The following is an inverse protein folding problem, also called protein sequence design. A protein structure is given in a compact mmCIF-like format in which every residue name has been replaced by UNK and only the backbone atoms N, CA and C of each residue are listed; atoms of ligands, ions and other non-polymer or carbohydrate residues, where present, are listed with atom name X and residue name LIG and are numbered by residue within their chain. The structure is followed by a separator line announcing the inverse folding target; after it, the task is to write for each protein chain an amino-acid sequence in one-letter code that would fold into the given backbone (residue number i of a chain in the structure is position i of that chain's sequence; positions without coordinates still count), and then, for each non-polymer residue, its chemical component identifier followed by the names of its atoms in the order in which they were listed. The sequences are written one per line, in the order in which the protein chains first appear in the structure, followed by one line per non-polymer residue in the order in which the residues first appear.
data_IF_374966499233
#
_entry.id   IF_374966499233
#
_cell.length_a   1.000
_cell.length_b   1.000
_cell.length_c   1.000
_cell.angle_alpha   90.00
_cell.angle_beta   90.00
_cell.angle_gamma   90.00
#
_symmetry.space_group_name_H-M   'P 1'
#
loop_
_entity.id
_entity.type
_entity.pdbx_description
1 polymer ?
#
# COMPACT_ATOMS: atom_id res chain seq x y z
N UNK A 1 -23.66 -52.22 7.54
CA UNK A 1 -23.51 -51.03 6.87
C UNK A 1 -23.53 -50.48 8.19
N UNK A 2 -22.82 -49.38 8.74
CA UNK A 2 -22.31 -48.43 9.90
C UNK A 2 -22.58 -47.20 10.05
N UNK A 3 -23.70 -47.16 10.88
CA UNK A 3 -24.02 -45.92 11.56
C UNK A 3 -23.24 -45.14 11.54
N UNK A 4 -23.14 -43.76 10.97
CA UNK A 4 -21.98 -42.64 10.93
C UNK A 4 -22.39 -41.14 10.72
N UNK A 5 -23.21 -40.56 12.24
CA UNK A 5 -23.02 -39.10 12.29
C UNK A 5 -23.30 -39.06 13.73
N UNK A 6 -22.17 -38.85 14.78
CA UNK A 6 -21.94 -38.44 15.62
C UNK A 6 -20.72 -37.40 15.75
N UNK A 7 -20.61 -36.35 15.14
CA UNK A 7 -19.16 -35.61 15.28
C UNK A 7 -19.81 -34.03 15.71
N UNK A 8 -19.76 -33.48 17.07
CA UNK A 8 -19.43 -32.21 17.39
C UNK A 8 -20.52 -31.81 18.48
N UNK A 9 -20.73 -32.61 19.83
CA UNK A 9 -20.67 -32.47 20.86
C UNK A 9 -19.59 -32.63 21.79
N UNK A 10 -18.68 -31.57 22.33
CA UNK A 10 -17.89 -31.37 23.22
C UNK A 10 -18.52 -31.61 24.61
N UNK A 11 -18.09 -32.26 25.68
CA UNK A 11 -18.86 -32.71 26.63
C UNK A 11 -19.21 -31.23 27.17
N UNK A 12 -20.50 -31.53 27.86
CA UNK A 12 -21.15 -30.72 28.13
C UNK A 12 -20.31 -29.74 29.65
N UNK A 13 -19.99 -28.65 29.23
CA UNK A 13 -19.11 -27.85 30.31
C UNK A 13 -19.86 -27.73 31.37
N UNK A 14 -19.83 -28.36 32.62
CA UNK A 14 -20.44 -28.31 33.87
C UNK A 14 -20.24 -27.01 34.56
N UNK A 15 -21.43 -26.63 34.68
CA UNK A 15 -22.00 -25.17 35.19
C UNK A 15 -21.34 -25.38 36.77
N UNK A 16 -21.27 -26.11 37.11
CA UNK A 16 -20.67 -26.34 38.47
C UNK A 16 -19.77 -26.25 39.27
N UNK A 17 -18.95 -26.89 37.72
CA UNK A 17 -17.00 -26.48 37.73
C UNK A 17 -16.88 -25.34 37.27
N UNK A 18 -17.49 -24.84 36.31
CA UNK A 18 -17.00 -23.59 36.47
C UNK A 18 -17.70 -22.24 37.45
N UNK A 19 -18.77 -22.35 37.92
CA UNK A 19 -18.57 -21.41 39.03
C UNK A 19 -17.79 -22.01 39.86
N UNK A 20 -17.34 -22.95 40.53
CA UNK A 20 -16.45 -23.24 41.64
C UNK A 20 -15.03 -22.08 41.08
N UNK A 21 -14.34 -22.94 39.63
CA UNK A 21 -13.27 -21.78 39.27
C UNK A 21 -13.50 -20.31 39.13
N UNK A 22 -15.05 -19.85 39.17
CA UNK A 22 -15.13 -18.10 38.93
C UNK A 22 -14.81 -18.17 40.37
N UNK A 23 -15.47 -18.77 41.18
CA UNK A 23 -15.48 -18.39 42.80
C UNK A 23 -13.98 -18.04 43.44
N UNK A 24 -13.33 -19.96 42.65
CA UNK A 24 -11.90 -19.54 43.32
C UNK A 24 -11.17 -18.21 42.65
N UNK A 25 -11.33 -18.14 41.63
CA UNK A 25 -10.34 -17.15 40.82
C UNK A 25 -10.77 -15.70 41.45
N UNK A 26 -12.01 -15.22 41.63
CA UNK A 26 -12.38 -13.97 42.51
C UNK A 26 -12.03 -13.92 43.75
N UNK A 27 -11.57 -15.45 44.62
CA UNK A 27 -11.30 -15.04 45.80
C UNK A 27 -9.54 -14.85 45.43
N UNK A 28 -8.78 -14.81 44.54
CA UNK A 28 -7.58 -15.12 44.57
C UNK A 28 -6.90 -13.70 43.86
N UNK A 29 -7.72 -12.91 43.35
CA UNK A 29 -7.62 -11.85 42.86
C UNK A 29 -8.39 -10.39 43.82
N UNK A 30 -8.83 -10.77 44.46
CA UNK A 30 -9.91 -10.31 45.75
C UNK A 30 -10.96 -8.98 44.75
N UNK A 31 -11.44 -9.86 43.42
CA UNK A 31 -12.29 -9.12 42.98
C UNK A 31 -13.90 -9.78 43.14
N UNK A 32 -15.17 -9.07 42.93
CA UNK A 32 -16.01 -9.68 42.93
C UNK A 32 -16.27 -10.79 41.94
N UNK A 33 -17.15 -11.70 42.17
CA UNK A 33 -17.25 -12.64 41.11
C UNK A 33 -18.67 -12.01 39.67
N UNK A 34 -19.03 -10.80 40.07
CA UNK A 34 -19.34 -10.45 38.75
C UNK A 34 -19.09 -9.63 37.84
N UNK A 35 -17.66 -9.02 38.83
CA UNK A 35 -16.60 -7.92 38.32
C UNK A 35 -15.35 -8.90 37.47
N UNK A 36 -15.56 -10.04 37.94
CA UNK A 36 -14.57 -11.30 37.13
C UNK A 36 -15.25 -11.50 35.90
N UNK A 37 -16.48 -11.89 35.97
CA UNK A 37 -17.29 -12.29 34.98
C UNK A 37 -17.30 -11.36 33.88
N UNK A 38 -17.76 -10.06 33.82
CA UNK A 38 -17.45 -8.45 33.28
C UNK A 38 -16.53 -8.39 32.79
N UNK A 39 -15.44 -8.61 33.23
CA UNK A 39 -14.08 -8.70 32.41
C UNK A 39 -13.80 -9.75 31.94
N UNK A 40 -14.19 -11.06 31.79
CA UNK A 40 -13.95 -12.20 30.93
C UNK A 40 -14.92 -11.97 29.86
N UNK A 41 -16.16 -11.17 29.66
CA UNK A 41 -16.95 -11.06 28.78
C UNK A 41 -16.34 -9.62 28.20
N UNK A 42 -15.93 -9.00 28.60
CA UNK A 42 -15.19 -7.92 27.56
C UNK A 42 -13.81 -8.26 26.87
N UNK A 43 -13.28 -9.34 27.91
CA UNK A 43 -12.23 -9.52 27.28
C UNK A 43 -12.49 -10.70 26.07
N UNK A 44 -13.37 -11.52 25.84
CA UNK A 44 -14.06 -11.97 24.63
C UNK A 44 -14.69 -11.15 23.80
N UNK A 45 -15.11 -9.97 24.24
CA UNK A 45 -15.88 -9.27 23.15
C UNK A 45 -14.30 -8.33 22.58
N UNK A 46 -13.42 -8.34 23.23
CA UNK A 46 -12.16 -7.54 22.61
C UNK A 46 -11.44 -8.55 21.12
N UNK A 47 -11.66 -9.91 21.91
CA UNK A 47 -10.88 -10.98 21.26
C UNK A 47 -11.63 -11.67 19.81
N UNK A 48 -13.29 -11.40 19.86
CA UNK A 48 -14.34 -11.41 18.54
C UNK A 48 -13.75 -10.42 18.06
N UNK A 49 -13.86 -9.01 18.28
CA UNK A 49 -13.31 -7.58 17.39
C UNK A 49 -12.12 -8.32 16.96
N UNK A 50 -10.65 -8.26 17.73
CA UNK A 50 -9.41 -8.60 16.88
C UNK A 50 -9.87 -9.56 15.66
N UNK A 51 -10.50 -10.98 16.29
CA UNK A 51 -10.86 -12.19 15.13
C UNK A 51 -11.26 -11.69 14.24
N UNK A 52 -12.36 -10.96 13.52
CA UNK A 52 -13.07 -10.40 12.86
C UNK A 52 -12.29 -9.86 12.04
N UNK A 53 -11.38 -9.14 12.09
CA UNK A 53 -10.20 -8.45 11.68
C UNK A 53 -9.37 -9.22 10.98
N UNK A 54 -9.32 -9.97 11.36
CA UNK A 54 -8.07 -11.14 10.83
C UNK A 54 -8.40 -12.31 9.89
N UNK A 55 -9.98 -12.35 10.29
CA UNK A 55 -10.85 -13.10 8.66
C UNK A 55 -11.54 -11.79 7.73
N UNK A 56 -10.41 -11.55 7.30
CA UNK A 56 -10.94 -10.50 5.97
C UNK A 56 -11.64 -11.89 4.93
N UNK A 57 -12.97 -11.40 5.21
CA UNK A 57 -14.45 -12.16 4.05
C UNK A 57 -15.37 -11.23 3.92
N UNK A 58 -15.86 -9.99 3.38
CA UNK A 58 -16.92 -9.28 2.66
C UNK A 58 -17.71 -8.22 3.73
N UNK A 59 -17.94 -7.22 3.60
CA UNK A 59 -18.53 -6.24 4.69
C UNK A 59 -20.48 -6.80 4.38
N UNK A 60 -20.96 -8.27 4.77
CA UNK A 60 -21.97 -7.89 4.22
C UNK A 60 -22.97 -7.17 5.53
N UNK A 61 -23.61 -6.61 5.48
CA UNK A 61 -24.13 -5.66 6.18
C UNK A 61 -25.09 -6.44 7.46
N UNK A 62 -24.75 -6.40 8.95
CA UNK A 62 -25.73 -6.15 9.67
C UNK A 62 -25.78 -4.95 10.43
N UNK A 63 -25.85 -4.02 10.16
CA UNK A 63 -26.88 -2.76 11.03
C UNK A 63 -27.44 -3.56 11.90
N UNK A 64 -26.96 -4.18 13.06
CA UNK A 64 -28.16 -4.49 14.42
C UNK A 64 -27.67 -3.49 15.39
N UNK A 65 -28.54 -1.99 15.10
CA UNK A 65 -29.10 -1.53 16.22
C UNK A 65 -29.57 -1.95 16.81
N UNK A 66 -29.68 -2.31 18.38
CA UNK A 66 -30.68 -2.80 19.31
C UNK A 66 -30.79 -1.50 19.82
N UNK A 67 -31.55 -0.48 19.82
CA UNK A 67 -32.58 0.17 20.73
C UNK A 67 -34.30 -0.82 20.64
N UNK A 68 -34.76 -1.39 21.07
CA UNK A 68 -35.94 -2.34 21.18
C UNK A 68 -36.59 -1.47 20.46
N UNK A 69 -37.52 -2.39 19.67
CA UNK A 69 -38.21 -1.62 18.42
C UNK A 69 -40.09 -1.78 19.11
N UNK A 70 -40.87 -0.75 18.87
CA UNK A 70 -42.63 -0.43 18.82
C UNK A 70 -43.16 -1.57 18.11
N UNK A 71 -44.21 -1.55 18.42
CA UNK A 71 -44.81 -2.66 17.18
C UNK A 71 -45.17 -2.41 15.70
N UNK A 72 -44.86 -3.01 14.76
CA UNK A 72 -45.56 -2.30 13.57
C UNK A 72 -46.29 -2.55 13.25
N UNK A 73 -47.04 -1.32 12.21
CA UNK A 73 -48.12 -1.09 11.66
C UNK A 73 -47.72 -1.77 10.42
N UNK A 74 -48.86 -2.77 9.61
CA UNK A 74 -48.39 -3.57 8.14
C UNK A 74 -49.08 -2.78 7.27
N UNK A 75 -48.21 -3.12 6.30
CA UNK A 75 -48.31 -2.25 4.54
C UNK A 75 -47.14 -1.97 4.24
N UNK A 76 -46.82 -3.37 2.85
CA UNK A 76 -46.56 -3.07 1.67
C UNK A 76 -44.91 -4.33 1.48
N UNK A 77 -45.44 -5.29 0.86
CA UNK A 77 -45.16 -5.63 -0.70
C UNK A 77 -43.76 -5.45 -0.80
N UNK A 78 -42.86 -6.93 -1.03
CA UNK A 78 -42.83 -7.72 -2.16
C UNK A 78 -42.26 -7.26 -3.28
N UNK A 79 -41.05 -7.43 -3.61
CA UNK A 79 -40.87 -7.12 -4.62
C UNK A 79 -39.25 -8.16 -4.97
N UNK A 80 -38.91 -9.27 -4.97
CA UNK A 80 -39.23 -10.08 -6.36
C UNK A 80 -37.77 -9.56 -7.41
N UNK A 81 -36.90 -9.89 -7.62
CA UNK A 81 -36.13 -10.76 -9.10
C UNK A 81 -34.91 -11.17 -8.51
N UNK A 82 -35.22 -12.08 -9.76
CA UNK A 82 -34.44 -13.43 -9.92
C UNK A 82 -33.04 -13.35 -10.56
N UNK A 83 -32.05 -14.03 -10.50
CA UNK A 83 -31.12 -15.81 -11.34
C UNK A 83 -30.27 -14.22 -11.42
N UNK A 84 -28.97 -14.68 -12.07
CA UNK A 84 -27.70 -14.66 -12.88
C UNK A 84 -26.83 -15.93 -12.50
N UNK A 85 -27.15 -16.95 -13.05
CA UNK A 85 -26.05 -18.03 -13.43
C UNK A 85 -24.96 -17.88 -14.35
N UNK A 86 -23.31 -17.83 -14.29
CA UNK A 86 -22.81 -18.57 -15.40
C UNK A 86 -21.43 -19.35 -15.16
N UNK A 87 -21.37 -19.92 -15.14
CA UNK A 87 -19.97 -20.67 -15.47
C UNK A 87 -19.08 -20.62 -16.91
N UNK A 88 -17.92 -20.35 -16.22
CA UNK A 88 -17.24 -21.01 -17.51
C UNK A 88 -15.52 -21.39 -16.54
N UNK A 89 -15.08 -23.13 -16.54
CA UNK A 89 -14.14 -23.22 -16.75
C UNK A 89 -13.33 -23.06 -17.86
N UNK A 90 -11.63 -23.00 -17.49
CA UNK A 90 -10.52 -23.48 -18.22
C UNK A 90 -10.05 -23.94 -20.10
N UNK A 91 -9.34 -23.82 -20.42
CA UNK A 91 -8.63 -24.67 -21.57
C UNK A 91 -7.13 -23.68 -21.80
N UNK A 92 -6.09 -24.74 -22.47
CA UNK A 92 -4.96 -24.82 -22.58
C UNK A 92 -4.23 -24.07 -23.53
N UNK A 93 -2.65 -23.64 -24.16
CA UNK A 93 -1.97 -24.03 -24.44
C UNK A 93 -1.99 -23.25 -26.24
N UNK A 94 -1.40 -22.71 -26.75
CA UNK A 94 0.25 -23.37 -27.49
C UNK A 94 0.66 -22.45 -28.19
N UNK A 95 1.79 -22.42 -28.54
CA UNK A 95 2.75 -22.19 -29.98
C UNK A 95 3.74 -20.51 -29.49
N UNK A 96 4.90 -20.86 -29.60
CA UNK A 96 5.78 -20.50 -30.43
C UNK A 96 6.17 -19.52 -30.90
N UNK A 97 7.52 -18.75 -31.44
CA UNK A 97 8.89 -19.58 -32.04
C UNK A 97 9.89 -18.38 -31.89
N UNK A 98 11.16 -18.48 -31.87
CA UNK A 98 12.28 -18.36 -32.51
C UNK A 98 12.65 -16.93 -31.92
N UNK A 99 14.13 -16.64 -31.58
CA UNK A 99 15.25 -16.92 -32.31
C UNK A 99 16.23 -15.94 -31.29
N UNK A 100 17.47 -16.94 -31.13
CA UNK A 100 18.89 -16.89 -30.39
C UNK A 100 19.39 -16.98 -31.66
N UNK A 101 20.20 -15.69 -31.43
CA UNK A 101 21.90 -15.15 -32.58
C UNK A 101 22.02 -14.04 -32.44
N UNK A 102 23.63 -13.96 -31.52
CA UNK A 102 24.99 -13.95 -31.82
C UNK A 102 25.61 -13.20 -31.10
N UNK A 103 26.37 -13.52 -30.15
CA UNK A 103 27.28 -13.13 -29.23
C UNK A 103 28.57 -13.36 -29.97
N UNK A 104 29.71 -12.18 -30.00
CA UNK A 104 30.97 -12.19 -29.37
C UNK A 104 31.80 -12.54 -30.86
N UNK A 105 32.70 -11.33 -31.25
CA UNK A 105 34.08 -11.03 -31.12
C UNK A 105 34.85 -10.07 -31.17
N UNK A 106 35.53 -9.39 -30.40
CA UNK A 106 36.62 -8.20 -30.30
C UNK A 106 37.14 -7.95 -32.03
N UNK A 107 37.69 -6.78 -31.75
CA UNK A 107 38.31 -5.91 -32.94
C UNK A 107 38.82 -4.59 -32.27
N UNK A 108 39.82 -4.10 -31.37
CA UNK A 108 40.14 -3.06 -31.11
C UNK A 108 41.26 -2.77 -32.25
N UNK A 109 41.43 -1.75 -32.89
CA UNK A 109 42.60 -1.24 -33.85
C UNK A 109 42.27 -0.10 -34.05
N UNK A 110 43.29 1.15 -33.63
CA UNK A 110 43.89 2.53 -33.87
C UNK A 110 44.57 2.62 -35.41
N UNK A 111 43.75 3.36 -35.95
CA UNK A 111 44.91 3.82 -37.42
C UNK A 111 44.73 5.67 -37.39
N UNK A 112 45.73 6.02 -37.15
CA UNK A 112 46.01 7.45 -37.17
C UNK A 112 45.92 7.58 -39.13
N UNK A 113 45.50 8.64 -39.52
CA UNK A 113 45.88 9.52 -40.58
C UNK A 113 45.80 11.02 -40.45
N UNK A 114 46.76 11.73 -41.04
CA UNK A 114 46.75 13.34 -41.14
C UNK A 114 45.87 13.97 -42.30
N UNK A 115 45.35 15.03 -41.72
CA UNK A 115 45.73 16.36 -43.10
C UNK A 115 44.74 16.41 -44.54
N UNK A 116 44.52 17.11 -44.63
CA UNK A 116 44.00 18.07 -45.52
C UNK A 116 42.31 18.73 -45.32
N UNK A 117 42.71 20.27 -45.20
CA UNK A 117 42.32 21.55 -46.05
C UNK A 117 41.30 21.49 -46.81
N UNK A 118 40.03 22.21 -46.18
CA UNK A 118 39.25 23.43 -47.42
C UNK A 118 37.94 23.89 -46.42
N UNK A 119 38.68 25.07 -46.24
CA UNK A 119 37.15 25.89 -46.26
C UNK A 119 37.79 27.37 -47.33
N UNK A 120 36.32 27.77 -48.10
CA UNK A 120 34.66 27.80 -47.21
C UNK A 120 34.31 28.08 -48.91
N UNK A 121 32.86 27.69 -48.88
CA UNK A 121 32.09 27.51 -49.63
C UNK A 121 30.57 27.88 -49.13
N UNK A 122 29.66 29.01 -49.20
CA UNK A 122 29.17 29.71 -48.73
C UNK A 122 28.14 28.95 -49.02
N UNK A 123 26.47 28.81 -48.07
CA UNK A 123 25.40 28.49 -48.73
C UNK A 123 24.75 28.99 -47.26
N UNK A 124 24.52 30.18 -47.44
CA UNK A 124 23.40 30.81 -46.42
C UNK A 124 21.45 30.20 -46.81
N UNK A 125 20.95 29.96 -45.65
CA UNK A 125 19.72 30.21 -46.05
C UNK A 125 18.75 29.32 -46.18
N UNK A 126 18.68 28.13 -45.05
CA UNK A 126 17.44 27.14 -45.52
C UNK A 126 17.41 26.13 -44.49
N UNK A 127 17.79 25.97 -43.09
CA UNK A 127 17.68 25.12 -41.94
C UNK A 127 17.56 26.04 -40.90
N UNK A 128 16.41 26.49 -40.59
CA UNK A 128 16.23 27.17 -38.99
C UNK A 128 14.08 26.61 -38.57
N UNK A 129 14.08 25.68 -39.25
CA UNK A 129 12.72 25.13 -38.63
C UNK A 129 12.68 23.73 -38.51
N UNK A 130 13.25 22.86 -39.02
CA UNK A 130 13.65 21.55 -38.85
C UNK A 130 14.01 21.21 -37.23
N UNK A 131 15.21 21.93 -37.09
CA UNK A 131 16.56 21.66 -35.80
C UNK A 131 14.96 21.69 -34.32
N UNK A 132 14.24 22.81 -34.72
CA UNK A 132 13.55 23.25 -33.44
C UNK A 132 12.40 22.26 -33.36
N UNK A 133 11.89 21.43 -34.19
CA UNK A 133 11.02 20.31 -34.38
C UNK A 133 11.76 18.97 -33.64
N UNK A 134 13.09 18.96 -34.08
CA UNK A 134 14.06 17.76 -33.84
C UNK A 134 14.17 17.65 -32.54
N UNK A 135 14.41 18.75 -32.28
CA UNK A 135 14.97 19.12 -30.19
C UNK A 135 13.82 18.79 -29.61
N UNK A 136 12.23 19.32 -29.98
CA UNK A 136 11.12 19.22 -29.61
C UNK A 136 10.98 17.67 -29.29
N UNK A 137 11.12 16.78 -30.28
CA UNK A 137 10.84 15.51 -30.42
C UNK A 137 11.61 14.73 -29.74
N UNK A 138 13.05 15.25 -29.00
CA UNK A 138 14.39 14.77 -28.16
C UNK A 138 13.82 15.15 -27.32
N UNK A 139 13.82 16.29 -26.51
CA UNK A 139 13.36 16.48 -25.29
C UNK A 139 11.93 15.77 -25.13
N UNK A 140 10.99 15.48 -25.67
CA UNK A 140 9.74 14.58 -25.74
C UNK A 140 10.30 12.99 -25.48
N UNK A 141 11.67 12.72 -26.69
CA UNK A 141 11.66 11.41 -26.16
C UNK A 141 12.81 10.97 -24.87
N UNK A 142 13.09 12.11 -24.19
CA UNK A 142 13.92 12.38 -23.01
C UNK A 142 13.11 12.17 -21.61
N UNK A 143 12.01 12.85 -22.23
CA UNK A 143 10.72 12.44 -21.02
C UNK A 143 10.43 11.77 -20.97
N UNK A 144 10.04 10.87 -22.22
CA UNK A 144 9.48 9.27 -22.33
C UNK A 144 10.16 8.53 -21.81
N UNK A 145 11.26 8.87 -21.84
CA UNK A 145 12.69 7.60 -21.24
C UNK A 145 12.95 7.98 -19.73
N UNK A 146 13.57 8.99 -19.03
CA UNK A 146 12.91 9.82 -17.94
C UNK A 146 11.61 8.70 -16.75
N UNK A 147 10.22 9.06 -17.81
CA UNK A 147 9.12 8.16 -16.85
C UNK A 147 8.84 6.88 -17.40
N UNK A 148 9.51 6.14 -18.07
CA UNK A 148 9.60 4.53 -18.45
C UNK A 148 10.81 4.09 -17.29
N UNK A 149 12.05 5.19 -17.18
CA UNK A 149 13.61 4.88 -15.99
C UNK A 149 12.72 4.46 -14.53
N UNK A 150 11.54 5.59 -13.97
CA UNK A 150 10.45 6.03 -12.99
C UNK A 150 9.71 4.98 -12.84
N UNK A 151 8.84 4.33 -13.95
CA UNK A 151 7.81 3.06 -14.50
C UNK A 151 9.01 2.07 -13.56
N UNK A 152 10.00 1.76 -14.29
CA UNK A 152 11.06 0.63 -14.39
C UNK A 152 11.63 0.55 -12.27
N UNK A 153 11.52 1.70 -11.65
CA UNK A 153 12.06 1.86 -10.78
C UNK A 153 11.01 1.68 -9.75
N UNK A 154 9.95 1.97 -10.02
CA UNK A 154 8.49 1.55 -9.49
C UNK A 154 8.60 0.40 -9.10
N UNK A 155 8.52 -0.50 -10.39
CA UNK A 155 8.47 -2.34 -10.28
C UNK A 155 9.14 -2.40 -9.23
N UNK A 156 10.66 -2.08 -9.88
CA UNK A 156 11.80 -2.56 -9.13
C UNK A 156 11.57 -2.16 -7.29
N UNK A 157 11.27 -1.35 -7.07
CA UNK A 157 10.49 -0.95 -5.22
C UNK A 157 9.81 -2.03 -4.92
N UNK A 158 8.58 -2.32 -6.01
CA UNK A 158 7.36 -3.25 -5.48
C UNK A 158 7.80 -4.74 -5.69
N UNK A 159 9.15 -4.94 -6.32
CA UNK A 159 9.66 -6.48 -6.30
C UNK A 159 10.22 -6.37 -5.16
N UNK A 160 11.14 -5.47 -4.66
CA UNK A 160 12.09 -5.08 -3.60
C UNK A 160 11.13 -5.60 -1.97
N UNK A 161 10.05 -5.03 -2.34
CA UNK A 161 8.85 -4.84 -1.32
C UNK A 161 8.37 -6.22 -1.18
N UNK A 162 8.29 -7.02 -2.17
CA UNK A 162 7.71 -8.01 -1.90
C UNK A 162 8.56 -9.30 -1.48
N UNK A 163 9.83 -9.38 -1.98
CA UNK A 163 11.08 -10.11 -1.39
C UNK A 163 11.20 -9.95 -0.30
N UNK A 164 10.90 -8.40 0.58
CA UNK A 164 11.45 -8.12 2.17
C UNK A 164 10.43 -8.70 2.93
N UNK A 165 8.75 -8.58 2.38
CA UNK A 165 7.59 -9.65 2.82
C UNK A 165 7.73 -10.86 2.85
N UNK A 166 8.43 -11.56 1.87
CA UNK A 166 8.79 -13.21 1.88
C UNK A 166 9.96 -13.60 2.61
N UNK A 167 10.65 -12.85 2.82
CA UNK A 167 11.73 -12.49 3.92
C UNK A 167 11.42 -12.69 5.36
N UNK A 168 10.38 -11.44 5.36
CA UNK A 168 9.29 -11.31 7.08
C UNK A 168 8.94 -12.37 7.34
N UNK A 169 8.37 -13.19 6.22
CA UNK A 169 7.66 -14.25 6.63
C UNK A 169 8.62 -15.61 6.49
N UNK A 170 9.90 -15.74 6.64
CA UNK A 170 10.72 -17.10 6.25
C UNK A 170 11.55 -16.59 8.10
N UNK A 171 11.66 -15.17 8.72
CA UNK A 171 12.02 -14.85 9.60
C UNK A 171 11.13 -15.02 10.69
N UNK A 172 9.98 -14.61 11.09
CA UNK A 172 8.35 -14.93 11.70
C UNK A 172 8.64 -16.27 11.83
N UNK A 173 9.08 -17.45 11.11
CA UNK A 173 8.95 -18.86 11.26
C UNK A 173 10.11 -19.26 12.27
N UNK A 174 11.16 -18.58 11.74
CA UNK A 174 12.66 -18.98 12.17
C UNK A 174 12.52 -18.04 13.78
N UNK A 175 11.84 -17.14 14.10
CA UNK A 175 11.43 -16.48 15.46
C UNK A 175 10.69 -17.57 16.38
N UNK A 176 9.84 -18.14 15.60
CA UNK A 176 8.63 -18.97 16.09
C UNK A 176 9.85 -20.35 16.54
N UNK A 177 10.42 -20.79 15.66
CA UNK A 177 11.05 -22.03 16.31
C UNK A 177 12.18 -21.53 17.39
N UNK A 178 12.89 -20.54 17.36
CA UNK A 178 13.53 -19.95 18.33
C UNK A 178 13.20 -19.84 19.39
N UNK A 179 11.88 -19.35 19.82
CA UNK A 179 10.79 -18.51 21.02
C UNK A 179 10.54 -20.16 21.85
N UNK A 180 10.27 -21.12 20.20
CA UNK A 180 10.17 -22.45 21.15
C UNK A 180 11.10 -22.97 21.63
N UNK A 181 12.25 -23.04 21.14
CA UNK A 181 13.38 -23.72 21.82
C UNK A 181 13.85 -22.81 23.30
N UNK A 182 13.15 -21.61 23.10
CA UNK A 182 13.72 -21.02 25.08
C UNK A 182 12.43 -21.15 25.94
N UNK A 183 11.24 -21.43 25.17
CA UNK A 183 10.24 -22.35 25.87
C UNK A 183 10.82 -23.59 26.36
N UNK A 184 11.05 -24.17 25.81
CA UNK A 184 11.49 -26.01 26.23
C UNK A 184 12.31 -25.37 27.26
N UNK A 185 13.64 -24.88 27.27
CA UNK A 185 14.76 -24.75 27.65
C UNK A 185 14.25 -24.13 29.50
N UNK A 186 13.46 -23.16 29.52
CA UNK A 186 12.79 -22.69 30.65
C UNK A 186 11.69 -23.60 31.50
N UNK A 187 11.25 -24.33 30.94
CA UNK A 187 10.12 -25.41 30.81
C UNK A 187 11.25 -26.43 31.67
N UNK A 188 12.10 -27.07 31.21
CA UNK A 188 13.47 -27.77 31.51
C UNK A 188 13.73 -27.69 32.71
N UNK A 189 14.31 -26.23 32.97
CA UNK A 189 14.85 -25.67 34.41
C UNK A 189 13.97 -25.56 35.03
N UNK A 190 12.48 -25.20 35.07
CA UNK A 190 11.57 -24.77 36.24
C UNK A 190 11.14 -26.36 36.35
N UNK A 191 11.12 -27.67 35.58
CA UNK A 191 10.96 -28.60 35.58
C UNK A 191 12.05 -29.14 37.00
N UNK A 192 13.32 -29.29 36.67
CA UNK A 192 14.34 -29.07 37.54
C UNK A 192 14.35 -28.92 38.34
N UNK A 193 14.12 -27.10 38.97
CA UNK A 193 13.84 -26.91 39.91
C UNK A 193 12.54 -27.45 41.04
N UNK A 194 11.60 -27.56 40.20
CA UNK A 194 10.20 -28.10 40.98
C UNK A 194 10.64 -29.53 41.50
N UNK A 195 11.32 -30.94 40.96
CA UNK A 195 11.83 -31.86 41.14
C UNK A 195 12.75 -32.24 42.14
N UNK A 196 13.19 -31.31 42.11
CA UNK A 196 14.34 -30.52 43.65
C UNK A 196 13.78 -30.34 44.28
N UNK A 197 12.58 -29.08 44.60
CA UNK A 197 12.21 -29.07 45.71
C UNK A 197 11.48 -29.93 46.16
N UNK A 198 10.85 -30.80 45.13
CA UNK A 198 10.21 -31.96 45.78
C UNK A 198 10.93 -32.34 46.74
N UNK A 199 12.17 -33.07 45.58
CA UNK A 199 13.32 -34.26 46.81
C UNK A 199 13.69 -33.48 47.84
N UNK A 200 13.69 -32.74 48.26
CA UNK A 200 13.89 -31.36 49.03
C UNK A 200 12.86 -31.74 50.34
N UNK A 201 11.67 -31.59 50.16
CA UNK A 201 10.47 -31.58 50.98
C UNK A 201 10.20 -33.45 51.31
N UNK A 202 10.14 -33.97 50.94
CA UNK A 202 10.39 -35.75 51.08
C UNK A 202 11.68 -36.17 51.86
N UNK A 203 13.10 -35.21 51.83
CA UNK A 203 13.82 -35.75 52.93
C UNK A 203 13.60 -35.25 54.16
N UNK A 204 13.46 -33.92 54.01
CA UNK A 204 12.70 -32.89 55.64
C UNK A 204 12.15 -33.90 55.85
N UNK A 205 11.06 -34.67 55.26
CA UNK A 205 9.87 -35.17 55.97
C UNK A 205 10.34 -36.69 56.45
N UNK A 206 11.54 -37.12 55.72
CA UNK A 206 12.16 -38.44 55.92
C UNK A 206 13.54 -38.27 57.67
N UNK A 207 13.82 -37.24 57.31
CA UNK A 207 15.13 -36.44 58.46
C UNK A 207 14.21 -35.59 59.29
N UNK A 208 14.05 -35.62 60.78
CA UNK A 208 13.35 -34.46 61.57
C UNK A 208 14.80 -33.49 62.12
N UNK A 209 15.34 -33.77 61.34
CA UNK A 209 17.12 -32.90 61.32
C UNK A 209 17.57 -33.01 60.26
N UNK A 210 17.59 -31.66 59.27
CA UNK A 210 18.98 -31.59 58.36
C UNK A 210 20.31 -30.75 58.89
N UNK A 211 21.22 -31.52 58.55
CA UNK A 211 22.80 -30.52 58.71
C UNK A 211 22.93 -29.36 58.21
N UNK A 212 23.43 -28.92 59.31
CA UNK A 212 23.98 -27.54 58.32
C UNK A 212 24.48 -27.49 56.86
N UNK A 213 25.71 -28.17 57.22
CA UNK A 213 26.42 -28.81 55.97
C UNK A 213 25.59 -29.27 54.89
N UNK A 214 24.78 -29.63 55.09
CA UNK A 214 23.63 -30.16 53.87
C UNK A 214 22.84 -29.18 53.20
N UNK A 215 22.11 -28.58 54.21
CA UNK A 215 21.17 -27.17 54.40
C UNK A 215 22.50 -26.25 53.48
N UNK A 216 23.55 -25.94 53.29
CA UNK A 216 24.53 -25.24 52.58
C UNK A 216 24.92 -26.10 51.03
N UNK A 217 24.79 -26.80 51.21
CA UNK A 217 24.95 -27.97 49.77
C UNK A 217 24.00 -27.85 49.05
N UNK A 218 22.42 -27.61 49.73
CA UNK A 218 21.42 -27.51 48.86
C UNK A 218 21.42 -25.56 48.35
N UNK A 219 21.14 -24.66 49.27
CA UNK A 219 21.32 -23.40 49.30
C UNK A 219 22.23 -23.30 48.05
N UNK A 220 23.19 -23.73 47.87
CA UNK A 220 24.51 -23.85 46.71
C UNK A 220 24.15 -23.93 45.73
N UNK A 221 23.41 -25.00 45.67
CA UNK A 221 22.86 -25.67 44.86
C UNK A 221 21.69 -25.21 43.78
N UNK A 222 20.67 -24.53 44.34
CA UNK A 222 19.78 -24.05 44.05
C UNK A 222 20.46 -21.83 43.77
N UNK A 223 21.02 -21.80 44.27
CA UNK A 223 21.79 -20.50 43.67
C UNK A 223 22.40 -20.28 42.44
N UNK A 224 23.06 -21.76 42.11
CA UNK A 224 23.56 -22.45 41.01
C UNK A 224 22.57 -22.44 39.86
N UNK A 225 21.20 -22.75 40.29
CA UNK A 225 20.35 -23.26 39.53
C UNK A 225 18.95 -21.78 39.25
N UNK A 226 19.03 -20.80 40.11
CA UNK A 226 18.32 -19.42 40.11
C UNK A 226 19.43 -18.87 39.05
N UNK A 227 20.90 -18.80 38.92
CA UNK A 227 21.88 -18.39 38.40
C UNK A 227 21.62 -18.62 37.09
N UNK A 228 21.28 -19.87 36.49
CA UNK A 228 21.18 -20.44 34.99
C UNK A 228 19.79 -19.45 35.10
N UNK A 229 18.58 -19.61 35.31
CA UNK A 229 17.52 -18.87 34.97
C UNK A 229 17.56 -17.63 34.56
N UNK A 230 18.13 -16.88 35.50
CA UNK A 230 18.44 -15.66 35.35
C UNK A 230 19.19 -15.48 33.78
N UNK A 231 20.38 -16.22 33.47
CA UNK A 231 20.92 -15.96 32.64
C UNK A 231 20.27 -16.07 31.31
N UNK A 232 18.74 -17.31 31.19
CA UNK A 232 18.50 -17.74 30.31
C UNK A 232 17.33 -16.33 29.88
N UNK A 233 16.90 -16.30 31.02
CA UNK A 233 16.16 -14.78 30.68
C UNK A 233 16.48 -13.44 30.47
N UNK A 234 18.03 -13.22 31.21
CA UNK A 234 18.88 -12.37 30.44
C UNK A 234 19.15 -12.28 28.48
N UNK A 235 19.40 -13.65 28.43
CA UNK A 235 19.72 -13.91 26.90
C UNK A 235 18.41 -14.12 26.09
N UNK A 236 17.56 -14.21 26.81
CA UNK A 236 15.91 -13.66 26.07
C UNK A 236 15.60 -12.56 25.62
N UNK A 237 15.59 -11.39 26.93
CA UNK A 237 15.72 -10.19 26.88
C UNK A 237 16.39 -9.43 25.88
N UNK A 238 17.66 -10.15 26.00
CA UNK A 238 18.73 -9.11 24.97
C UNK A 238 18.69 -9.71 23.54
N UNK A 239 17.47 -11.43 23.24
CA UNK A 239 17.36 -11.76 21.93
C UNK A 239 15.91 -10.38 21.22
N UNK A 240 14.91 -11.20 22.52
CA UNK A 240 14.02 -9.72 22.41
C UNK A 240 14.09 -7.92 21.82
N UNK A 241 14.83 -7.74 22.95
CA UNK A 241 15.22 -5.76 22.51
C UNK A 241 16.08 -5.93 20.96
N UNK A 242 16.99 -7.18 20.30
CA UNK A 242 17.57 -7.19 19.33
C UNK A 242 16.32 -6.84 18.01
N UNK A 243 15.53 -7.84 18.59
CA UNK A 243 14.54 -8.51 17.03
C UNK A 243 13.32 -7.28 17.32
N UNK A 244 12.84 -6.64 18.38
CA UNK A 244 12.27 -5.35 17.78
C UNK A 244 12.87 -4.26 17.46
N UNK A 245 14.15 -4.51 17.85
CA UNK A 245 14.95 -3.13 16.87
C UNK A 245 15.49 -3.77 15.42
N UNK A 246 15.08 -4.73 15.48
CA UNK A 246 15.51 -4.84 13.39
C UNK A 246 13.98 -5.30 13.15
N UNK A 247 12.46 -5.39 13.67
CA UNK A 247 11.49 -4.75 13.14
C UNK A 247 10.92 -3.35 12.95
N UNK A 248 11.79 -2.72 13.89
CA UNK A 248 11.18 -1.18 14.13
C UNK A 248 12.19 -0.77 12.88
N UNK A 249 13.41 -1.18 12.60
CA UNK A 249 13.98 -0.27 11.21
C UNK A 249 13.58 -1.01 10.28
N UNK A 250 12.69 -2.39 10.09
CA UNK A 250 12.19 -2.80 9.16
C UNK A 250 10.61 -1.71 9.21
N UNK A 251 10.18 -1.12 9.67
CA UNK A 251 8.83 -1.00 9.61
C UNK A 251 9.26 0.93 9.24
N UNK A 252 10.24 1.60 9.85
CA UNK A 252 10.95 2.39 9.58
C UNK A 252 10.99 2.35 7.75
N UNK A 253 11.46 1.56 7.26
CA UNK A 253 11.57 1.57 6.11
C UNK A 253 10.82 1.59 5.31
N UNK A 254 9.72 0.66 5.35
CA UNK A 254 8.53 0.36 4.99
C UNK A 254 7.52 1.77 4.67
N UNK A 255 7.37 2.47 5.87
CA UNK A 255 7.19 3.78 6.16
C UNK A 255 7.61 5.51 5.04
N UNK A 256 8.64 4.75 5.05
CA UNK A 256 9.87 6.25 4.05
C UNK A 256 9.89 5.43 3.06
N UNK A 257 9.44 4.13 2.50
CA UNK A 257 9.60 3.99 0.95
C UNK A 257 8.36 4.34 0.70
N UNK A 258 6.66 4.25 1.61
CA UNK A 258 5.72 4.56 1.10
C UNK A 258 5.64 6.35 1.13
N UNK A 259 6.16 7.27 1.75
CA UNK A 259 6.20 8.49 1.60
C UNK A 259 6.64 8.56 0.12
N UNK A 260 7.87 8.04 -0.09
CA UNK A 260 8.35 8.20 -1.10
C UNK A 260 7.68 8.23 -2.36
N UNK A 261 6.89 6.79 -2.55
CA UNK A 261 5.72 6.22 -3.32
C UNK A 261 4.82 7.39 -3.06
N UNK A 262 4.32 7.61 -1.99
CA UNK A 262 3.41 9.18 -2.63
C UNK A 262 3.81 10.37 -2.91
N UNK A 263 4.71 10.94 -2.62
CA UNK A 263 5.62 12.37 -3.17
C UNK A 263 5.96 11.88 -4.81
N UNK A 264 6.27 10.70 -5.42
CA UNK A 264 6.40 10.48 -6.39
C UNK A 264 4.80 10.35 -7.27
N UNK A 265 3.75 9.75 -6.76
CA UNK A 265 2.67 9.95 -7.36
C UNK A 265 1.68 11.14 -7.23
N UNK A 266 2.01 12.36 -6.39
CA UNK A 266 1.70 13.63 -6.80
C UNK A 266 2.47 14.61 -7.54
N UNK A 267 3.80 13.96 -7.62
CA UNK A 267 4.60 14.39 -8.77
C UNK A 267 3.79 14.43 -9.95
N UNK A 268 3.71 13.00 -10.25
CA UNK A 268 3.06 12.28 -11.79
C UNK A 268 1.74 12.88 -12.09
N UNK A 269 1.09 12.99 -10.63
CA UNK A 269 -0.47 13.67 -10.85
C UNK A 269 -0.30 15.31 -11.05
N UNK A 270 0.72 15.84 -11.15
CA UNK A 270 0.82 17.26 -10.91
C UNK A 270 1.16 17.14 -12.69
N UNK A 271 1.87 16.42 -12.82
CA UNK A 271 2.49 16.46 -14.51
C UNK A 271 1.26 16.17 -15.15
N UNK A 272 0.36 14.95 -15.16
CA UNK A 272 -0.79 14.71 -15.81
C UNK A 272 -1.52 16.04 -15.78
N UNK A 273 -1.63 16.38 -14.67
CA UNK A 273 -2.68 18.02 -14.56
C UNK A 273 -2.19 18.79 -15.78
N UNK A 274 -1.08 19.13 -15.84
CA UNK A 274 -0.13 20.15 -16.60
C UNK A 274 -0.95 19.44 -18.22
N UNK A 275 -0.22 18.26 -18.40
CA UNK A 275 -0.63 17.94 -19.92
C UNK A 275 -2.07 18.29 -20.13
N UNK A 276 -2.80 17.94 -19.36
CA UNK A 276 -4.13 17.30 -19.65
C UNK A 276 -4.85 19.57 -20.20
N UNK A 277 -4.23 20.01 -19.42
CA UNK A 277 -4.56 21.24 -18.96
C UNK A 277 -3.83 21.86 -20.42
N UNK A 278 -2.65 21.92 -21.16
CA UNK A 278 -2.15 22.36 -22.50
C UNK A 278 -2.95 20.94 -23.79
N UNK A 279 -3.50 19.95 -23.23
CA UNK A 279 -4.51 19.46 -24.10
C UNK A 279 -5.59 20.00 -24.55
N UNK A 280 -6.29 20.24 -23.72
CA UNK A 280 -7.65 21.23 -23.08
C UNK A 280 -7.56 22.41 -23.90
N UNK A 281 -6.52 22.94 -23.77
CA UNK A 281 -5.83 24.24 -24.67
C UNK A 281 -5.63 24.22 -26.26
N UNK A 282 -5.04 23.03 -26.11
CA UNK A 282 -4.92 23.01 -28.15
C UNK A 282 -6.60 22.83 -28.24
N UNK A 283 -7.47 21.63 -27.69
CA UNK A 283 -8.77 21.30 -28.10
C UNK A 283 -9.17 22.80 -28.50
N UNK A 284 -9.31 23.90 -27.15
CA UNK A 284 -10.17 24.95 -27.45
C UNK A 284 -9.90 25.37 -28.72
N UNK A 285 -8.25 25.82 -29.02
CA UNK A 285 -8.06 26.77 -29.97
C UNK A 285 -7.67 26.01 -31.40
N UNK A 286 -7.53 24.94 -31.63
CA UNK A 286 -8.38 24.12 -32.65
C UNK A 286 -9.91 23.98 -32.64
N UNK A 287 -11.14 24.47 -32.33
CA UNK A 287 -12.25 25.01 -32.19
C UNK A 287 -12.38 26.00 -32.81
N UNK A 288 -11.28 26.77 -32.23
CA UNK A 288 -11.83 28.41 -32.30
C UNK A 288 -11.10 28.58 -33.88
N UNK A 289 -10.61 27.68 -34.71
CA UNK A 289 -9.69 28.30 -35.69
C UNK A 289 -10.47 27.36 -36.57
N UNK A 290 -11.37 26.19 -36.29
CA UNK A 290 -12.65 25.57 -37.16
C UNK A 290 -13.86 26.89 -37.51
N UNK A 291 -14.27 27.51 -36.72
CA UNK A 291 -15.14 28.53 -36.49
C UNK A 291 -14.68 29.59 -37.21
N UNK A 292 -13.55 29.97 -36.92
CA UNK A 292 -12.61 31.49 -37.91
C UNK A 292 -12.99 30.87 -39.67
N UNK A 293 -12.48 29.40 -39.50
CA UNK A 293 -12.20 29.24 -40.67
C UNK A 293 -14.08 29.00 -41.51
N UNK A 294 -15.16 28.51 -40.64
CA UNK A 294 -16.46 28.59 -41.05
C UNK A 294 -16.72 29.80 -41.28
N UNK A 295 -16.46 31.52 -39.98
CA UNK A 295 -16.85 32.18 -40.83
C UNK A 295 -15.82 33.02 -41.98
N UNK A 296 -14.87 32.52 -42.76
CA UNK A 296 -14.04 32.10 -43.30
C UNK A 296 -13.23 34.19 -43.17
N UNK A 297 -12.58 33.94 -42.05
CA UNK A 297 -11.99 34.74 -41.51
C UNK A 297 -10.55 34.22 -40.36
N UNK A 298 -9.64 35.08 -41.15
CA UNK A 298 -8.35 34.76 -40.39
C UNK A 298 -8.32 35.84 -38.57
N UNK A 299 -9.03 36.95 -38.69
CA UNK A 299 -9.02 37.61 -37.56
C UNK A 299 -10.32 38.45 -36.81
N UNK A 300 -10.49 38.29 -35.68
CA UNK A 300 -11.46 38.29 -34.84
C UNK A 300 -11.36 39.62 -33.90
N UNK A 301 -12.15 40.04 -33.32
CA UNK A 301 -11.92 41.32 -32.19
C UNK A 301 -12.26 40.28 -31.00
N UNK A 302 -11.24 40.70 -30.13
CA UNK A 302 -11.93 40.29 -28.45
C UNK A 302 -13.15 40.92 -27.93
N UNK A 303 -14.18 39.95 -27.12
CA UNK A 303 -14.68 40.68 -26.43
C UNK A 303 -14.36 41.62 -25.65
N UNK A 304 -13.66 41.37 -24.53
CA UNK A 304 -13.39 42.02 -23.31
C UNK A 304 -12.43 43.52 -23.49
N UNK A 305 -11.12 43.40 -24.40
CA UNK A 305 -10.46 44.49 -24.85
C UNK A 305 -10.53 45.24 -26.23
N UNK A 306 -11.84 44.78 -26.84
CA UNK A 306 -12.14 44.87 -28.00
C UNK A 306 -10.41 45.52 -29.21
N UNK A 307 -9.41 44.57 -28.48
CA UNK A 307 -8.55 44.83 -29.26
C UNK A 307 -8.93 43.37 -30.53
N UNK A 308 -8.52 43.87 -31.88
CA UNK A 308 -8.58 43.09 -33.26
C UNK A 308 -6.78 41.78 -33.18
N UNK A 309 -7.26 40.53 -33.00
CA UNK A 309 -6.17 39.58 -32.63
C UNK A 309 -6.16 38.77 -33.93
N UNK A 310 -5.02 38.42 -34.78
CA UNK A 310 -5.26 37.61 -35.47
C UNK A 310 -5.12 35.98 -34.98
N UNK A 311 -6.12 35.17 -35.16
CA UNK A 311 -6.23 33.91 -34.66
C UNK A 311 -5.06 33.11 -35.18
N UNK A 312 -4.23 33.31 -36.54
CA UNK A 312 -3.25 32.21 -37.05
C UNK A 312 -1.91 32.58 -36.40
N UNK A 313 -2.14 33.38 -35.58
CA UNK A 313 -0.77 34.13 -34.67
C UNK A 313 -0.82 33.23 -33.75
N UNK A 314 -2.01 32.79 -32.65
CA UNK A 314 -1.84 32.30 -31.42
C UNK A 314 -1.74 30.46 -31.03
N UNK A 315 -0.51 30.60 -30.07
CA UNK A 315 -0.32 29.27 -29.54
C UNK A 315 -1.10 29.10 -28.51
N UNK A 316 -1.97 29.81 -27.98
CA UNK A 316 -2.25 29.17 -27.03
C UNK A 316 -4.16 30.29 -27.65
N UNK A 317 -5.44 29.72 -26.44
CA UNK A 317 -6.42 30.54 -26.86
C UNK A 317 -6.43 31.40 -25.66
N UNK A 318 -6.09 32.46 -25.64
CA UNK A 318 -5.97 33.39 -24.72
C UNK A 318 -5.71 34.70 -25.34
N UNK A 319 -6.09 35.64 -25.21
CA UNK A 319 -5.90 36.70 -25.55
C UNK A 319 -4.69 37.64 -24.93
N UNK A 320 -3.99 37.76 -25.93
CA UNK A 320 -2.57 38.76 -25.35
C UNK A 320 -2.38 39.73 -24.97
N UNK A 321 -3.39 40.93 -25.07
CA UNK A 321 -3.44 42.12 -24.40
C UNK A 321 -3.95 42.18 -23.07
N UNK A 322 -5.17 41.11 -22.81
CA UNK A 322 -6.22 40.80 -21.42
C UNK A 322 -5.84 39.46 -20.64
N UNK A 323 -5.13 38.37 -21.02
CA UNK A 323 -5.29 37.36 -20.95
C UNK A 323 -6.71 36.58 -20.82
N UNK A 324 -7.69 36.77 -21.63
CA UNK A 324 -9.25 36.31 -21.70
C UNK A 324 -9.29 34.87 -22.24
N UNK A 325 -9.44 33.81 -21.68
CA UNK A 325 -9.57 32.61 -22.71
C UNK A 325 -10.65 32.50 -23.47
N UNK A 326 -10.87 32.29 -24.65
CA UNK A 326 -11.91 32.97 -25.92
C UNK A 326 -12.24 31.10 -25.84
N UNK A 327 -13.60 31.32 -25.81
CA UNK A 327 -14.60 30.18 -25.98
C UNK A 327 -15.25 29.71 -27.55
N UNK A 328 -15.56 30.55 -28.35
CA UNK A 328 -16.21 31.04 -29.54
C UNK A 328 -16.20 31.98 -30.23
N UNK A 329 -15.67 32.05 -31.69
CA UNK A 329 -15.96 32.99 -32.77
C UNK A 329 -17.25 33.40 -33.15
N UNK A 330 -17.91 34.12 -33.43
CA UNK A 330 -19.24 34.59 -34.03
C UNK A 330 -19.11 36.02 -34.56
N UNK A 331 -20.38 35.54 -35.80
CA UNK A 331 -20.55 36.91 -36.91
C UNK A 331 -20.71 38.07 -35.87
N UNK A 332 -20.64 39.22 -36.50
CA UNK A 332 -20.84 40.35 -36.22
C UNK A 332 -22.33 40.89 -35.97
N UNK A 333 -23.20 40.92 -35.35
CA UNK A 333 -24.22 41.51 -34.92
C UNK A 333 -24.34 42.97 -35.75
N UNK A 334 -23.99 43.39 -36.70
CA UNK A 334 -24.24 44.18 -37.88
C UNK A 334 -23.87 43.92 -38.76
N UNK A 335 -25.17 44.21 -39.57
CA UNK A 335 -25.11 44.04 -41.47
C UNK A 335 -23.94 44.35 -42.04
N UNK A 336 -22.90 44.91 -41.57
CA UNK A 336 -21.83 45.55 -42.67
C UNK A 336 -21.11 44.22 -42.45
N UNK A 337 -20.91 44.12 -44.39
CA UNK A 337 -20.01 43.11 -45.04
C UNK A 337 -18.47 43.04 -44.48
N UNK A 338 -18.00 44.18 -44.06
CA UNK A 338 -16.64 44.15 -43.51
C UNK A 338 -16.69 44.00 -42.03
N UNK A 339 -17.86 43.65 -41.39
CA UNK A 339 -18.14 43.01 -39.75
C UNK A 339 -17.44 42.55 -39.47
N UNK A 340 -16.05 42.75 -38.52
CA UNK A 340 -14.78 41.51 -38.34
C UNK A 340 -15.78 40.63 -36.95
N UNK A 341 -15.57 39.34 -36.76
CA UNK A 341 -16.21 38.85 -36.27
C UNK A 341 -15.54 39.18 -34.54
N UNK A 342 -16.87 38.11 -33.19
CA UNK A 342 -16.80 38.83 -32.08
C UNK A 342 -15.75 37.36 -31.26
N UNK A 343 -14.66 37.50 -30.76
CA UNK A 343 -14.39 36.10 -30.12
C UNK A 343 -14.82 36.16 -28.41
N UNK A 344 -15.55 35.10 -28.15
CA UNK A 344 -16.45 35.08 -26.80
C UNK A 344 -14.91 34.60 -25.93
N UNK A 345 -15.48 35.23 -24.96
CA UNK A 345 -13.97 34.79 -23.67
C UNK A 345 -15.02 34.27 -22.35
N UNK A 346 -14.41 33.31 -21.99
CA UNK A 346 -15.06 32.37 -20.44
C UNK A 346 -14.61 33.98 -19.46
N UNK A 347 -15.87 34.65 -18.94
CA UNK A 347 -15.69 35.59 -18.19
C UNK A 347 -17.07 36.70 -18.01
N UNK A 348 -17.83 36.61 -19.16
CA UNK A 348 -18.97 37.63 -19.64
C UNK A 348 -20.04 37.11 -18.35
N UNK A 349 -19.84 37.52 -17.12
CA UNK A 349 -20.90 37.99 -16.28
C UNK A 349 -21.50 38.98 -16.75
N UNK A 350 -22.65 38.90 -17.19
CA UNK A 350 -23.49 40.22 -17.96
C UNK A 350 -24.16 40.82 -16.43
#
# INVERSE_FOLDING_TARGET
MADSSDRGGGPPIDSDAFQEWVTHTAETRDVDEQELLNQLISAFWILDEMNGVTEGGDPIGSGKSLYPPEPADPGQQLIDDSEVDSDIAAERSRSGEETERDDGKHGTGSGDRAAADRSPDDTEAGASSEGAQTESAADELRSLRESMYEQLEMIQTVVELRRQVSDLSLDVEQQRSRQEEFADRFSDNLTRLHSRVEALDNRLDETDSVDETELDRISEEFSVEIDRLESTQREFEAWIDEEFDEIEALFRRLVDTTDTLEDRIDTLDAELSTLRDDDAAADRLASLRRDALSLGTDTGRCEHCETTIDLSMLDEPNCPDCDATFVAAEPAESWSPFAKPILRTSGHVK
#
